data_IF_259105894045
#
_entry.id   IF_259105894045
#
_cell.length_a   1.000
_cell.length_b   1.000
_cell.length_c   1.000
_cell.angle_alpha   90.00
_cell.angle_beta   90.00
_cell.angle_gamma   90.00
#
_symmetry.space_group_name_H-M   'P 1'
#
loop_
_entity.id
_entity.type
_entity.pdbx_description
1 polymer ?
#
# COMPACT_ATOMS: atom_id res chain seq x y z
N UNK A 1 23.32 5.25 -11.40
CA UNK A 1 22.14 5.46 -11.48
C UNK A 1 21.16 4.33 -10.50
N UNK A 2 20.83 4.48 -9.33
CA UNK A 2 19.89 3.17 -8.90
C UNK A 2 18.65 2.98 -9.64
N UNK A 3 18.27 1.95 -10.35
CA UNK A 3 17.25 1.59 -10.94
C UNK A 3 16.09 2.08 -9.99
N UNK A 4 14.82 2.73 -10.45
CA UNK A 4 13.36 3.02 -9.48
C UNK A 4 12.59 1.52 -9.93
N UNK A 5 11.95 1.45 -9.19
CA UNK A 5 10.82 0.41 -9.33
C UNK A 5 9.24 1.27 -9.11
N UNK A 6 8.45 1.27 -9.51
CA UNK A 6 7.32 2.11 -9.11
C UNK A 6 6.32 1.04 -8.99
N UNK A 7 5.40 0.85 -7.88
CA UNK A 7 4.04 0.33 -7.81
C UNK A 7 2.81 1.02 -7.20
N UNK A 8 1.64 0.49 -7.32
CA UNK A 8 0.55 1.16 -6.90
C UNK A 8 0.26 0.14 -5.25
N UNK A 9 -0.37 1.00 -4.80
CA UNK A 9 -1.42 -0.03 -3.63
C UNK A 9 -2.51 0.67 -3.80
N UNK A 10 -3.51 -0.15 -3.61
CA UNK A 10 -4.89 0.56 -3.72
C UNK A 10 -5.74 -0.10 -2.52
N UNK A 11 -5.96 0.77 -1.12
CA UNK A 11 -6.72 0.40 -0.26
C UNK A 11 -8.41 0.46 -0.73
N UNK A 12 -8.31 -0.97 0.09
CA UNK A 12 -10.18 -0.97 -0.23
C UNK A 12 -10.87 -1.38 0.93
N UNK A 13 -12.17 -1.13 1.15
CA UNK A 13 -12.70 -1.53 2.57
C UNK A 13 -13.16 -2.95 2.25
N UNK A 14 -13.89 -3.15 3.63
CA UNK A 14 -14.06 -4.57 3.52
C UNK A 14 -14.72 -5.55 2.52
N UNK A 15 -15.79 -4.74 1.34
CA UNK A 15 -16.49 -5.36 0.65
C UNK A 15 -15.48 -5.45 -0.66
N UNK A 16 -14.24 -4.93 -0.13
CA UNK A 16 -13.52 -5.40 -1.74
C UNK A 16 -13.80 -4.44 -2.81
N UNK A 17 -14.57 -3.56 -2.63
CA UNK A 17 -15.30 -3.12 -3.65
C UNK A 17 -15.19 -1.55 -3.76
N UNK A 18 -15.63 -0.89 -2.36
CA UNK A 18 -15.05 0.53 -1.80
C UNK A 18 -13.61 0.91 -1.72
N UNK A 19 -13.48 1.93 -2.53
CA UNK A 19 -11.97 2.16 -1.95
C UNK A 19 -11.97 3.40 -0.95
N UNK A 20 -10.88 3.13 -0.32
CA UNK A 20 -10.89 4.10 0.44
C UNK A 20 -9.66 5.33 0.22
N UNK A 21 -10.34 6.74 -0.17
CA UNK A 21 -9.95 7.89 -0.77
C UNK A 21 -9.51 8.64 0.79
N UNK A 22 -8.06 9.53 0.49
CA UNK A 22 -7.76 10.62 1.17
C UNK A 22 -7.13 9.91 2.55
N UNK A 23 -7.05 8.51 2.58
CA UNK A 23 -6.30 7.82 3.85
C UNK A 23 -4.43 7.78 3.25
N UNK A 24 -3.48 7.56 4.17
CA UNK A 24 -1.46 7.85 4.60
C UNK A 24 -1.52 5.99 4.27
N UNK A 25 -1.29 5.78 3.08
CA UNK A 25 -0.23 3.94 3.07
C UNK A 25 1.27 4.43 3.58
N UNK A 26 1.51 4.11 5.19
CA UNK A 26 3.01 3.71 5.27
C UNK A 26 3.61 2.54 4.89
N UNK A 27 4.58 2.54 4.11
CA UNK A 27 5.31 1.11 4.16
C UNK A 27 6.16 1.48 5.25
N UNK A 28 6.06 -0.40 5.73
CA UNK A 28 7.11 -0.76 6.79
C UNK A 28 8.56 -1.62 6.13
N UNK A 29 9.84 -1.01 6.41
CA UNK A 29 10.64 -2.25 6.35
C UNK A 29 11.39 -2.18 4.55
N UNK A 30 10.28 -1.40 3.89
CA UNK A 30 11.53 -0.59 2.90
C UNK A 30 10.48 0.96 2.72
N UNK A 31 11.74 1.79 2.00
CA UNK A 31 11.24 3.52 1.89
C UNK A 31 10.87 3.95 3.51
N UNK A 32 11.80 3.68 4.37
CA UNK A 32 11.30 3.43 5.59
C UNK A 32 10.77 5.18 6.23
N UNK A 33 9.73 5.18 6.36
CA UNK A 33 9.11 6.38 6.94
C UNK A 33 8.37 7.34 5.22
N UNK A 34 8.34 6.95 4.59
CA UNK A 34 7.28 7.22 3.48
C UNK A 34 6.21 6.82 3.65
N UNK A 35 5.13 7.95 3.47
CA UNK A 35 3.79 7.97 3.40
C UNK A 35 2.69 8.38 2.30
N UNK A 36 2.42 7.62 1.25
CA UNK A 36 1.46 8.70 0.66
C UNK A 36 0.08 8.13 0.82
N UNK A 37 -0.81 9.29 0.29
CA UNK A 37 -2.24 9.51 0.31
C UNK A 37 -2.61 9.09 -0.83
N UNK A 38 -4.01 8.14 -0.55
CA UNK A 38 -4.87 7.65 -1.22
C UNK A 38 -5.51 8.58 -2.27
N UNK A 39 -5.47 8.66 -3.71
CA UNK A 39 -6.49 9.53 -4.76
C UNK A 39 -7.98 9.22 -4.51
N UNK A 40 -8.75 9.87 -5.08
CA UNK A 40 -10.37 9.37 -5.11
C UNK A 40 -10.41 7.46 -5.95
N UNK A 41 -9.97 7.17 -6.11
CA UNK A 41 -9.74 5.74 -6.20
C UNK A 41 -8.96 4.88 -5.51
N UNK A 42 -9.21 5.15 -4.25
CA UNK A 42 -8.17 4.47 -2.90
C UNK A 42 -6.89 4.33 -3.16
N UNK A 43 -6.05 4.63 -4.61
CA UNK A 43 -4.42 4.58 -4.74
C UNK A 43 -3.47 5.20 -4.71
N UNK A 44 -2.68 4.74 -3.79
CA UNK A 44 -1.34 5.13 -3.61
C UNK A 44 0.16 4.73 -4.45
N UNK A 45 0.91 5.85 -5.10
CA UNK A 45 2.07 5.35 -5.95
C UNK A 45 2.97 5.25 -5.05
N UNK A 46 3.98 4.59 -5.54
CA UNK A 46 5.68 4.32 -4.62
C UNK A 46 6.67 3.56 -5.20
N UNK A 47 7.49 4.25 -5.05
CA UNK A 47 8.77 4.31 -5.72
C UNK A 47 9.76 4.04 -4.68
N UNK A 48 10.46 2.20 -4.79
CA UNK A 48 11.19 1.85 -4.37
C UNK A 48 12.44 1.72 -4.60
N UNK A 49 13.83 2.03 -4.46
CA UNK A 49 15.11 1.41 -5.58
C UNK A 49 15.23 -0.58 -5.79
N UNK A 50 15.61 -0.74 -6.68
CA UNK A 50 15.00 -1.96 -7.52
C UNK A 50 16.21 -2.71 -6.52
N UNK A 51 16.68 -2.45 -5.89
CA UNK A 51 17.89 -3.52 -5.06
C UNK A 51 17.12 -3.73 -3.43
N UNK A 52 15.84 -2.91 -3.57
CA UNK A 52 14.85 -3.67 -2.28
C UNK A 52 13.52 -4.16 -2.92
N UNK A 53 13.25 -4.70 -3.77
CA UNK A 53 12.16 -5.07 -4.92
C UNK A 53 12.03 -6.69 -3.89
N UNK A 54 13.21 -7.40 -3.63
CA UNK A 54 13.16 -8.71 -2.74
C UNK A 54 12.71 -8.26 -0.80
N UNK A 55 13.24 -7.33 -0.59
CA UNK A 55 12.58 -6.95 0.77
C UNK A 55 11.15 -6.95 1.34
N UNK A 56 10.72 -8.29 2.17
CA UNK A 56 9.50 -8.08 2.47
C UNK A 56 9.10 -6.74 3.51
N UNK A 57 7.92 -6.14 3.29
CA UNK A 57 7.89 -4.81 4.11
C UNK A 57 5.71 -5.28 4.17
N UNK A 58 5.72 -4.31 5.34
CA UNK A 58 4.43 -4.02 5.30
C UNK A 58 3.78 -2.93 5.46
N UNK A 59 2.28 -2.93 4.77
CA UNK A 59 1.48 -1.84 4.70
C UNK A 59 0.85 -1.24 5.97
N UNK A 60 0.88 -0.11 6.22
CA UNK A 60 -0.61 0.52 7.09
C UNK A 60 -1.24 1.51 6.74
N UNK A 61 -2.48 1.18 6.68
CA UNK A 61 -3.44 2.37 6.97
C UNK A 61 -3.31 3.16 7.93
N UNK A 62 -3.41 4.36 8.02
CA UNK A 62 -2.96 5.36 9.04
C UNK A 62 -4.62 6.59 7.95
N UNK A 63 -5.70 6.43 8.93
CA UNK A 63 -6.28 7.49 8.41
C UNK A 63 -7.23 8.07 9.64
N UNK A 64 -7.32 9.52 9.85
CA UNK A 64 -7.81 10.04 11.15
C UNK A 64 -7.01 9.70 12.79
N UNK A 65 -8.05 8.89 13.39
CA UNK A 65 -7.55 8.06 14.32
C UNK A 65 -7.59 6.67 14.42
N UNK A 66 -7.71 6.04 13.07
CA UNK A 66 -7.44 4.95 12.66
C UNK A 66 -6.25 4.74 12.42
N UNK A 67 -5.89 3.18 12.46
CA UNK A 67 -4.69 2.31 12.19
C UNK A 67 -5.01 0.85 11.56
N UNK A 68 -4.80 1.02 10.19
CA UNK A 68 -4.59 -1.09 10.60
C UNK A 68 -3.83 -1.73 9.74
N UNK A 69 -3.12 -2.93 9.73
CA UNK A 69 -2.69 -3.87 8.82
C UNK A 69 -3.13 -4.22 8.25
N UNK A 70 -3.95 -4.47 7.37
CA UNK A 70 -4.78 -5.19 6.33
C UNK A 70 -4.71 -6.57 6.02
N UNK A 71 -3.16 -7.54 6.49
CA UNK A 71 -2.43 -8.31 6.55
C UNK A 71 -1.54 -8.74 7.21
N UNK A 72 -1.82 -8.19 8.84
CA UNK A 72 -0.81 -8.27 10.09
C UNK A 72 -0.03 -9.76 9.85
N UNK A 73 -0.71 -11.02 9.44
CA UNK A 73 -0.05 -12.42 9.63
C UNK A 73 1.06 -12.39 8.76
N UNK A 74 0.88 -11.83 7.33
CA UNK A 74 1.74 -12.32 6.72
C UNK A 74 2.82 -10.77 5.99
N UNK A 75 4.57 -10.82 5.56
CA UNK A 75 4.57 -9.99 5.24
C UNK A 75 4.03 -9.78 3.56
N UNK A 76 4.18 -8.55 3.06
CA UNK A 76 4.13 -8.73 1.34
C UNK A 76 5.55 -8.40 0.90
N UNK A 77 5.61 -9.45 0.02
CA UNK A 77 6.94 -8.98 -1.18
C UNK A 77 6.71 -8.95 -2.22
N UNK A 78 7.51 -7.27 -2.81
CA UNK A 78 7.03 -7.41 -4.64
C UNK A 78 7.75 -8.40 -5.66
N UNK A 79 7.54 -9.65 -5.45
CA UNK A 79 7.83 -10.49 -6.40
C UNK A 79 7.10 -10.31 -7.09
N UNK A 80 7.61 -10.62 -8.27
CA UNK A 80 7.44 -10.65 -9.60
C UNK A 80 7.11 -8.74 -10.38
N UNK A 81 7.96 -8.81 -11.36
CA UNK A 81 7.77 -7.85 -12.71
C UNK A 81 6.34 -7.98 -13.08
N UNK A 82 5.90 -8.77 -12.73
CA UNK A 82 4.42 -9.11 -13.09
C UNK A 82 2.87 -8.49 -12.99
N UNK A 83 3.50 -7.24 -11.79
CA UNK A 83 2.36 -6.52 -10.81
C UNK A 83 2.59 -4.95 -11.40
N UNK A 84 3.35 -4.92 -11.69
CA UNK A 84 3.27 -3.19 -12.14
C UNK A 84 2.25 -2.57 -12.92
N UNK A 85 2.24 -3.13 -13.68
CA UNK A 85 0.49 -2.67 -14.17
C UNK A 85 -1.02 -2.73 -13.38
N UNK A 86 -1.11 -3.63 -12.50
CA UNK A 86 -2.01 -3.62 -11.82
C UNK A 86 -1.81 -3.22 -9.87
N UNK A 87 -2.39 -2.39 -9.50
CA UNK A 87 -2.09 -2.08 -8.06
C UNK A 87 -2.52 -3.20 -7.41
N UNK A 88 -1.60 -3.06 -6.15
CA UNK A 88 -1.57 -4.37 -4.97
C UNK A 88 -3.26 -3.98 -4.37
N UNK A 89 -4.10 -4.58 -4.24
CA UNK A 89 -5.18 -4.47 -3.87
C UNK A 89 -5.24 -4.70 -2.50
N UNK A 90 -5.49 -4.15 -0.98
CA UNK A 90 -5.44 -4.48 0.19
C UNK A 90 -6.75 -4.00 0.87
N UNK A 91 -6.86 -4.91 1.33
CA UNK A 91 -8.71 -5.11 2.00
C UNK A 91 -8.52 -4.85 3.20
N UNK A 92 -9.58 -3.70 4.23
CA UNK A 92 -8.91 -2.82 5.10
C UNK A 92 -10.87 -3.26 5.93
N UNK A 93 -10.47 -3.49 7.09
CA UNK A 93 -11.86 -4.45 7.61
C UNK A 93 -12.53 -3.06 8.20
N UNK A 94 -12.24 -1.52 8.39
CA UNK A 94 -13.12 -1.00 9.12
C UNK A 94 -13.61 -0.06 8.01
N UNK A 95 -15.04 0.04 7.90
CA UNK A 95 -16.27 1.01 7.28
C UNK A 95 -15.46 2.27 7.86
N UNK A 96 -14.91 2.92 7.04
CA UNK A 96 -14.50 4.16 7.48
C UNK A 96 -15.39 5.07 6.40
N UNK A 97 -16.50 5.79 7.22
CA UNK A 97 -17.01 6.82 6.59
C UNK A 97 -16.91 7.68 6.11
N UNK A 98 -16.67 7.60 4.99
CA UNK A 98 -16.14 8.52 3.65
C UNK A 98 -16.99 9.89 4.07
#
# INVERSE_FOLDING_TARGET
MSERISFKIKALQSDATTPIYNAEIQLENINLGQKYKTNDNGIASFEIESTQHLKSFRAKLIHKDYQEYPIADRPITLNSMRRREKPLELRFREKIWL
#
